data_IF_440240274570
#
_entry.id   IF_440240274570
#
_cell.length_a   1.000
_cell.length_b   1.000
_cell.length_c   1.000
_cell.angle_alpha   90.00
_cell.angle_beta   90.00
_cell.angle_gamma   90.00
#
_symmetry.space_group_name_H-M   'P 1'
#
loop_
_entity.id
_entity.type
_entity.pdbx_description
1 polymer ?
#
# COMPACT_ATOMS: atom_id res chain seq x y z
N UNK A 1 -24.51 6.80 -18.65
CA UNK A 1 -23.02 6.36 -18.63
C UNK A 1 -22.57 6.88 -17.36
N UNK A 2 -22.81 5.71 -16.21
CA UNK A 2 -22.88 6.36 -14.66
C UNK A 2 -21.22 6.38 -14.53
N UNK A 3 -20.63 7.39 -13.70
CA UNK A 3 -19.07 7.30 -13.22
C UNK A 3 -19.47 6.69 -11.91
N UNK A 4 -19.04 5.10 -11.80
CA UNK A 4 -18.35 4.85 -10.85
C UNK A 4 -17.47 5.35 -9.89
N UNK A 5 -17.02 5.75 -9.27
CA UNK A 5 -15.81 6.76 -8.35
C UNK A 5 -14.91 6.55 -8.88
N UNK A 6 -14.20 8.11 -9.32
CA UNK A 6 -13.21 8.69 -9.87
C UNK A 6 -12.24 7.62 -10.83
N UNK A 7 -12.14 8.72 -11.47
CA UNK A 7 -10.96 8.52 -12.85
C UNK A 7 -9.98 8.95 -12.17
N UNK A 8 -9.09 7.45 -12.47
CA UNK A 8 -7.65 7.34 -11.22
C UNK A 8 -6.79 8.40 -12.24
N UNK A 9 -7.13 9.18 -13.37
CA UNK A 9 -6.32 10.37 -13.94
C UNK A 9 -6.21 11.80 -13.12
N UNK A 10 -7.49 12.09 -12.16
CA UNK A 10 -7.64 13.03 -11.52
C UNK A 10 -7.34 12.34 -9.86
N UNK A 11 -6.96 11.81 -9.42
CA UNK A 11 -5.99 11.76 -8.15
C UNK A 11 -5.00 12.22 -7.95
N UNK A 12 -4.87 12.95 -7.02
CA UNK A 12 -3.82 13.58 -6.55
C UNK A 12 -2.82 12.67 -5.58
N UNK A 13 -1.54 12.75 -5.58
CA UNK A 13 -0.35 12.26 -4.84
C UNK A 13 0.11 13.17 -3.66
N UNK A 14 0.63 12.51 -2.76
CA UNK A 14 0.26 10.84 -2.33
C UNK A 14 -1.41 10.49 -2.24
N UNK A 15 -1.67 9.53 -2.76
CA UNK A 15 -3.21 8.70 -2.33
C UNK A 15 -3.72 8.84 -0.73
N UNK A 16 -4.22 9.66 -0.54
CA UNK A 16 -4.93 9.79 0.77
C UNK A 16 -5.39 8.13 1.72
N UNK A 17 -4.67 7.10 2.08
CA UNK A 17 -4.92 5.70 2.43
C UNK A 17 -5.81 5.77 3.66
N UNK A 18 -5.32 6.75 4.43
CA UNK A 18 -6.47 6.97 5.87
C UNK A 18 -7.89 7.23 5.39
N UNK A 19 -8.29 8.28 4.09
CA UNK A 19 -9.33 8.55 3.65
C UNK A 19 -9.84 7.58 3.25
N UNK A 20 -9.23 6.59 2.14
CA UNK A 20 -9.95 5.59 2.14
C UNK A 20 -10.44 4.77 2.57
N UNK A 21 -9.40 4.18 4.16
CA UNK A 21 -9.47 3.59 4.40
C UNK A 21 -10.96 3.76 5.76
N UNK A 22 -10.67 5.19 6.24
CA UNK A 22 -11.99 5.43 7.03
C UNK A 22 -13.90 5.24 5.86
N UNK A 23 -13.76 5.49 4.61
CA UNK A 23 -14.86 5.25 4.03
C UNK A 23 -15.23 4.13 3.71
N UNK A 24 -14.97 2.81 3.71
CA UNK A 24 -15.39 1.24 3.69
C UNK A 24 -15.48 1.44 5.62
N UNK A 25 -17.30 0.91 5.41
CA UNK A 25 -18.11 0.61 6.54
C UNK A 25 -17.51 -0.44 7.45
N UNK A 26 -17.56 0.06 8.66
CA UNK A 26 -17.10 -0.79 10.15
C UNK A 26 -15.47 -1.01 10.31
N UNK A 27 -14.76 -0.21 9.17
CA UNK A 27 -13.69 -0.16 9.24
C UNK A 27 -12.98 1.32 10.50
N UNK A 28 -11.92 0.85 11.34
CA UNK A 28 -11.17 2.03 12.11
C UNK A 28 -10.03 1.89 12.23
N UNK A 29 -9.18 3.25 12.02
CA UNK A 29 -7.89 3.53 11.96
C UNK A 29 -7.74 3.64 13.82
N UNK A 30 -6.74 2.70 14.35
CA UNK A 30 -5.81 2.55 15.55
C UNK A 30 -5.15 3.45 15.61
N UNK A 31 -4.81 4.68 16.88
CA UNK A 31 -3.26 5.40 16.71
C UNK A 31 -2.66 4.97 17.79
N UNK A 32 -3.88 4.04 19.17
CA UNK A 32 -2.48 3.96 20.01
C UNK A 32 -1.17 3.13 20.37
N UNK A 33 -0.59 3.51 21.28
CA UNK A 33 0.80 2.96 20.95
C UNK A 33 0.78 1.80 22.15
N UNK A 34 1.01 0.67 21.71
CA UNK A 34 1.72 -0.27 23.00
C UNK A 34 2.73 -0.64 22.77
N UNK A 35 3.41 -1.04 24.21
CA UNK A 35 4.65 -0.98 23.98
C UNK A 35 5.41 -2.95 23.22
N UNK A 36 4.23 -3.37 23.84
CA UNK A 36 3.72 -5.10 23.56
C UNK A 36 3.88 -5.43 21.98
N UNK A 37 3.26 -3.77 20.65
CA UNK A 37 3.27 -4.20 19.54
C UNK A 37 4.61 -3.65 18.70
N UNK A 38 5.95 -3.39 19.65
CA UNK A 38 6.98 -2.34 18.70
C UNK A 38 7.85 -3.52 17.80
N UNK A 39 7.32 -5.08 18.11
CA UNK A 39 8.13 -5.69 16.67
C UNK A 39 7.05 -6.23 15.70
N UNK A 40 5.69 -5.51 15.30
CA UNK A 40 4.87 -5.46 14.74
C UNK A 40 4.41 -4.36 13.76
N UNK A 41 4.55 -4.30 12.73
CA UNK A 41 4.69 -3.22 11.77
C UNK A 41 2.92 -2.45 11.60
N UNK A 42 2.40 -3.33 11.57
CA UNK A 42 0.72 -3.21 11.30
C UNK A 42 -0.04 -4.41 11.45
N UNK A 43 -1.62 -4.38 11.99
CA UNK A 43 -2.26 -5.61 11.97
C UNK A 43 -3.58 -5.29 11.53
N UNK A 44 -4.68 -6.18 11.37
CA UNK A 44 -6.02 -5.97 11.31
C UNK A 44 -6.53 -6.93 12.04
N UNK A 45 -7.39 -6.48 13.08
CA UNK A 45 -8.41 -7.22 13.77
C UNK A 45 -9.83 -6.92 13.81
N UNK A 46 -10.38 -8.20 13.64
CA UNK A 46 -12.25 -8.16 13.61
C UNK A 46 -12.51 -8.60 14.53
N UNK A 47 -13.94 -7.60 14.80
CA UNK A 47 -14.70 -7.93 15.89
C UNK A 47 -15.83 -8.19 15.72
N UNK A 48 -16.64 -9.05 16.55
CA UNK A 48 -17.90 -9.50 16.03
C UNK A 48 -18.60 -8.98 17.34
N UNK A 49 -20.01 -8.89 16.95
CA UNK A 49 -21.24 -8.88 18.18
C UNK A 49 -21.80 -9.84 18.66
N UNK A 50 -22.22 -10.15 19.79
CA UNK A 50 -23.28 -10.77 20.13
C UNK A 50 -23.91 -12.03 19.26
N UNK A 51 -24.32 -11.88 18.35
CA UNK A 51 -24.88 -12.54 17.16
C UNK A 51 -24.41 -12.94 16.18
N UNK A 52 -22.71 -12.73 16.39
CA UNK A 52 -21.53 -13.61 15.50
C UNK A 52 -21.11 -12.35 14.08
N UNK A 53 -22.06 -11.23 13.56
CA UNK A 53 -21.75 -10.44 12.82
C UNK A 53 -20.64 -9.31 12.99
N UNK A 54 -20.23 -9.29 11.58
CA UNK A 54 -18.71 -8.40 11.98
C UNK A 54 -19.78 -6.91 12.62
N UNK A 55 -18.63 -6.48 13.54
CA UNK A 55 -19.10 -4.82 14.04
C UNK A 55 -18.51 -4.24 13.79
N UNK A 56 -17.18 -4.50 13.99
CA UNK A 56 -16.26 -3.42 13.51
C UNK A 56 -14.64 -4.21 13.02
N UNK A 57 -13.91 -3.43 12.04
CA UNK A 57 -12.62 -3.65 11.94
C UNK A 57 -11.56 -2.88 12.14
N UNK A 58 -10.95 -3.02 13.51
CA UNK A 58 -9.82 -2.59 13.68
C UNK A 58 -8.79 -2.47 12.80
N UNK A 59 -7.88 -1.18 11.85
CA UNK A 59 -6.53 -1.26 11.82
C UNK A 59 -5.41 -0.46 12.11
N UNK A 60 -4.38 -1.47 12.74
CA UNK A 60 -3.23 -0.51 13.14
C UNK A 60 -1.97 -0.67 12.86
N UNK A 61 -1.13 0.74 12.25
CA UNK A 61 -0.26 0.43 11.67
C UNK A 61 0.67 1.11 13.01
N UNK A 62 2.09 0.62 13.06
CA UNK A 62 2.73 1.01 14.15
C UNK A 62 3.39 2.80 14.11
N UNK A 63 2.65 3.44 14.82
CA UNK A 63 3.46 4.67 14.46
C UNK A 63 4.89 5.20 14.75
N UNK A 64 5.70 4.21 15.12
CA UNK A 64 7.13 5.01 15.41
C UNK A 64 8.25 4.79 14.02
N UNK A 65 7.49 3.85 13.27
CA UNK A 65 7.88 3.66 12.03
C UNK A 65 8.03 4.58 10.89
N UNK A 66 9.16 4.95 9.97
CA UNK A 66 9.06 5.58 9.18
C UNK A 66 7.88 6.09 7.97
N UNK A 67 7.34 7.49 7.69
CA UNK A 67 6.38 7.25 7.35
C UNK A 67 5.98 6.68 5.82
N UNK A 68 6.56 6.60 4.72
CA UNK A 68 6.77 5.40 3.98
C UNK A 68 6.40 4.59 3.85
N UNK A 69 6.94 3.90 5.07
CA UNK A 69 6.43 2.11 6.10
C UNK A 69 5.01 2.20 6.23
N UNK A 70 4.90 2.94 7.08
CA UNK A 70 3.67 3.65 7.51
C UNK A 70 2.23 3.63 6.26
N UNK A 71 2.69 3.94 5.54
CA UNK A 71 1.84 4.23 4.54
C UNK A 71 1.74 2.77 3.65
N UNK A 72 2.47 2.16 3.21
CA UNK A 72 2.78 0.64 2.89
C UNK A 72 1.99 -0.66 3.63
N UNK A 73 2.38 0.01 4.98
CA UNK A 73 1.67 -1.58 5.82
C UNK A 73 0.24 -0.77 5.98
N UNK A 74 -0.25 0.33 6.01
CA UNK A 74 -1.74 0.72 6.23
C UNK A 74 -2.23 0.17 4.23
N UNK A 75 -1.64 0.37 3.36
CA UNK A 75 -2.13 0.18 2.21
C UNK A 75 -2.20 -1.33 2.34
N UNK A 76 -1.22 -2.70 2.98
CA UNK A 76 -0.82 -3.67 3.04
C UNK A 76 -2.35 -4.87 3.63
N UNK A 77 -2.67 -3.66 4.75
CA UNK A 77 -3.71 -4.00 5.83
C UNK A 77 -5.47 -4.37 5.17
N UNK A 78 -5.52 -2.91 4.41
CA UNK A 78 -6.55 -2.68 3.38
C UNK A 78 -6.39 -3.74 2.30
N UNK A 79 -5.18 -4.19 1.85
CA UNK A 79 -4.76 -5.42 0.68
C UNK A 79 -5.64 -6.38 1.38
N UNK A 80 -5.17 -6.95 2.69
CA UNK A 80 -5.71 -8.31 3.27
C UNK A 80 -7.26 -7.75 3.53
N UNK A 81 -7.83 -6.53 3.81
CA UNK A 81 -9.67 -6.13 4.03
C UNK A 81 -10.20 -6.66 2.61
N UNK A 82 -9.51 -6.13 1.21
CA UNK A 82 -10.44 -6.30 0.14
C UNK A 82 -9.68 -7.62 -0.43
N UNK A 83 -8.88 -8.33 0.01
CA UNK A 83 -9.01 -9.74 -0.60
C UNK A 83 -8.88 -10.95 0.37
N UNK A 84 -9.29 -10.58 1.10
CA UNK A 84 -9.51 -12.25 2.48
C UNK A 84 -10.79 -12.02 3.10
N UNK A 85 -11.11 -10.69 3.47
CA UNK A 85 -12.03 -10.66 4.38
C UNK A 85 -12.94 -10.23 3.85
N UNK A 86 -13.22 -9.40 3.22
CA UNK A 86 -14.60 -8.57 2.18
C UNK A 86 -15.21 -9.91 2.04
N UNK A 87 -14.66 -10.94 0.94
CA UNK A 87 -14.89 -11.91 0.26
C UNK A 87 -15.77 -12.69 1.18
N UNK A 88 -15.36 -12.98 2.25
CA UNK A 88 -15.66 -13.77 3.02
C UNK A 88 -16.29 -13.76 4.40
N UNK A 89 -16.62 -12.34 4.93
CA UNK A 89 -17.17 -11.10 5.77
C UNK A 89 -17.92 -12.23 6.87
N UNK A 90 -18.79 -12.90 6.08
CA UNK A 90 -19.85 -14.16 7.16
C UNK A 90 -19.49 -15.41 7.65
N UNK A 91 -18.36 -15.67 6.74
CA UNK A 91 -17.95 -17.07 7.08
C UNK A 91 -16.53 -16.86 8.05
N UNK A 92 -16.20 -16.51 8.52
CA UNK A 92 -14.89 -16.06 9.45
C UNK A 92 -15.15 -16.56 10.59
N UNK A 93 -14.66 -17.70 10.61
CA UNK A 93 -14.82 -18.24 11.96
C UNK A 93 -14.61 -17.80 12.99
N UNK A 94 -13.71 -16.75 13.25
CA UNK A 94 -13.56 -16.01 15.09
C UNK A 94 -12.83 -14.86 14.51
N UNK A 95 -12.54 -14.20 15.73
CA UNK A 95 -11.63 -12.52 15.80
C UNK A 95 -10.44 -13.18 15.44
N UNK A 96 -10.74 -12.84 13.52
CA UNK A 96 -9.28 -12.63 13.39
C UNK A 96 -8.27 -11.60 13.25
N UNK A 97 -7.29 -12.03 14.07
CA UNK A 97 -6.09 -11.36 13.71
C UNK A 97 -4.98 -11.17 12.59
N UNK A 98 -4.53 -10.36 11.74
CA UNK A 98 -3.31 -10.55 10.40
C UNK A 98 -2.50 -10.07 11.16
N UNK A 99 -1.54 -10.23 11.33
CA UNK A 99 -0.28 -9.07 11.61
C UNK A 99 0.85 -9.49 10.78
N UNK A 100 1.96 -8.30 10.76
CA UNK A 100 2.51 -7.67 9.87
C UNK A 100 3.82 -7.58 10.38
N UNK A 101 4.33 -9.08 10.77
CA UNK A 101 5.75 -9.09 11.53
C UNK A 101 7.08 -8.23 10.80
N UNK A 102 7.90 -7.99 11.58
CA UNK A 102 9.16 -7.95 10.79
C UNK A 102 9.97 -9.13 9.93
N UNK A 103 9.56 -10.00 10.47
CA UNK A 103 9.84 -11.49 10.33
C UNK A 103 10.22 -12.04 8.98
N UNK A 104 11.09 -11.76 7.81
CA UNK A 104 11.94 -12.17 6.64
C UNK A 104 12.23 -13.69 6.51
N UNK A 105 11.82 -14.20 7.56
CA UNK A 105 12.53 -15.78 7.49
C UNK A 105 11.51 -16.94 7.02
N UNK A 106 10.75 -16.21 7.15
CA UNK A 106 9.07 -17.68 6.25
C UNK A 106 9.28 -17.35 5.30
N UNK A 107 8.49 -18.29 4.24
CA UNK A 107 8.03 -18.78 2.96
C UNK A 107 6.96 -17.44 2.73
N UNK A 108 7.06 -16.39 2.13
CA UNK A 108 5.64 -15.77 1.90
C UNK A 108 5.03 -16.03 1.38
N UNK A 109 3.83 -16.16 2.23
CA UNK A 109 2.57 -16.65 1.43
C UNK A 109 1.68 -16.26 0.27
N UNK A 110 1.22 -16.71 -0.59
CA UNK A 110 0.40 -16.68 -1.62
C UNK A 110 -0.77 -14.95 -1.06
N UNK A 111 -0.87 -15.09 -0.03
CA UNK A 111 -1.64 -13.79 0.72
C UNK A 111 -1.40 -13.03 1.11
N UNK A 112 0.28 -12.73 1.76
CA UNK A 112 0.72 -12.07 2.05
C UNK A 112 1.20 -10.73 0.43
N UNK A 113 1.61 -11.72 -0.45
CA UNK A 113 1.65 -11.17 -2.40
C UNK A 113 1.53 -10.77 -2.83
N UNK A 114 -0.29 -11.38 -2.19
CA UNK A 114 -1.24 -10.59 -3.16
C UNK A 114 -1.58 -9.03 -2.05
N UNK A 115 -1.50 -9.20 -0.71
CA UNK A 115 -1.34 -7.98 -0.43
C UNK A 115 -0.88 -6.84 -0.69
N UNK A 116 0.78 -7.30 -0.76
CA UNK A 116 1.67 -6.56 -0.98
C UNK A 116 1.45 -6.02 -2.84
N UNK A 117 0.88 -6.64 -3.27
CA UNK A 117 1.11 -6.24 -4.37
C UNK A 117 -0.54 -4.72 -4.33
N UNK A 118 -1.34 -5.49 -3.88
CA UNK A 118 -2.70 -4.50 -3.54
C UNK A 118 -1.76 -3.25 -2.98
N UNK A 119 -0.63 -3.08 -2.21
CA UNK A 119 -0.59 -1.79 -1.22
C UNK A 119 -0.03 -1.21 -2.54
N UNK A 120 1.01 -2.20 -3.30
CA UNK A 120 1.74 -1.28 -4.23
C UNK A 120 1.46 -0.36 -5.48
N UNK A 121 -0.35 -1.78 -6.08
CA UNK A 121 -0.92 -1.10 -6.80
C UNK A 121 -1.76 0.46 -6.19
N UNK A 122 -2.13 0.24 -5.26
CA UNK A 122 -2.76 1.71 -4.68
C UNK A 122 -2.26 2.45 -4.47
N UNK A 123 -0.67 2.56 -4.09
CA UNK A 123 0.29 3.81 -3.55
C UNK A 123 0.44 4.35 -4.93
N UNK A 124 0.84 3.25 -6.00
CA UNK A 124 1.24 3.27 -7.27
C UNK A 124 0.74 3.23 -8.42
N UNK A 125 -0.29 3.50 -9.10
CA UNK A 125 -1.70 3.31 -9.94
C UNK A 125 -0.81 3.45 -11.05
N UNK A 126 -0.43 2.33 -11.88
CA UNK A 126 -0.29 2.75 -13.69
C UNK A 126 -0.35 4.18 -14.35
N UNK A 127 -1.50 4.64 -13.83
CA UNK A 127 -2.11 5.83 -15.01
C UNK A 127 -1.21 6.70 -14.31
N UNK A 128 -0.55 6.92 -12.70
CA UNK A 128 -0.58 8.04 -12.16
C UNK A 128 1.07 7.76 -12.36
N UNK A 129 1.74 6.58 -12.40
CA UNK A 129 3.11 6.80 -13.03
C UNK A 129 3.22 6.95 -14.06
N UNK A 130 2.74 6.80 -14.98
CA UNK A 130 2.55 7.11 -16.91
C UNK A 130 2.55 8.53 -16.35
N UNK A 131 1.63 9.11 -15.85
CA UNK A 131 1.55 10.89 -15.91
C UNK A 131 2.48 11.07 -15.35
N UNK A 132 3.24 10.69 -14.43
CA UNK A 132 4.07 11.50 -13.70
C UNK A 132 5.39 11.46 -14.64
N UNK A 133 5.64 10.27 -15.09
CA UNK A 133 7.17 10.27 -16.04
C UNK A 133 6.82 10.76 -17.09
N UNK A 134 5.70 11.17 -17.77
CA UNK A 134 5.23 12.01 -19.27
C UNK A 134 5.63 13.53 -18.80
N UNK A 135 5.34 13.65 -17.52
CA UNK A 135 5.50 15.26 -16.96
C UNK A 135 6.82 15.45 -16.71
N UNK A 136 7.50 14.74 -16.60
CA UNK A 136 9.47 14.07 -15.80
C UNK A 136 10.07 14.76 -17.50
N UNK A 137 9.43 14.19 -18.52
CA UNK A 137 10.14 13.77 -19.77
C UNK A 137 10.12 15.12 -20.43
N UNK A 138 8.78 15.87 -20.06
CA UNK A 138 8.43 16.86 -20.52
C UNK A 138 9.31 18.76 -20.22
N UNK A 139 9.67 18.13 -18.85
CA UNK A 139 10.39 19.04 -18.26
C UNK A 139 12.17 18.52 -18.49
N UNK A 140 12.16 17.66 -18.63
CA UNK A 140 14.07 17.42 -19.05
C UNK A 140 14.03 17.55 -20.49
N UNK A 141 13.30 17.43 -22.00
CA UNK A 141 13.57 17.66 -23.24
C UNK A 141 13.55 19.59 -22.97
N UNK A 142 12.67 20.05 -21.99
CA UNK A 142 12.68 21.06 -22.46
C UNK A 142 13.92 22.03 -22.05
N UNK A 143 14.59 21.49 -20.73
CA UNK A 143 15.90 21.69 -20.19
C UNK A 143 16.96 21.37 -20.75
N UNK A 144 16.71 20.62 -22.00
CA UNK A 144 17.70 19.51 -22.28
C UNK A 144 18.83 18.85 -21.63
N UNK A 145 18.24 18.38 -20.62
CA UNK A 145 18.78 17.28 -19.38
C UNK A 145 18.29 15.88 -19.57
N UNK A 146 19.48 15.23 -19.38
CA UNK A 146 19.88 13.95 -18.93
C UNK A 146 19.89 13.84 -17.73
N UNK A 147 18.82 12.45 -17.34
CA UNK A 147 19.22 12.46 -15.91
C UNK A 147 19.35 10.76 -15.65
N UNK A 148 19.53 10.23 -14.78
CA UNK A 148 20.06 8.76 -14.30
C UNK A 148 18.58 7.99 -13.95
N UNK A 149 18.73 6.76 -14.18
CA UNK A 149 17.29 6.03 -13.40
C UNK A 149 17.26 6.00 -11.90
N UNK A 150 18.67 6.41 -11.32
CA UNK A 150 18.22 6.42 -9.91
C UNK A 150 17.84 7.85 -9.53
N UNK A 151 18.21 9.16 -10.19
CA UNK A 151 17.57 10.57 -9.88
C UNK A 151 16.31 10.54 -10.14
N UNK A 152 15.65 9.91 -11.12
CA UNK A 152 14.50 9.59 -11.72
C UNK A 152 13.58 8.84 -10.33
N UNK A 153 14.09 7.27 -9.68
CA UNK A 153 13.37 7.02 -8.96
C UNK A 153 13.23 7.59 -7.44
N UNK A 154 14.25 8.66 -7.33
CA UNK A 154 14.43 9.31 -5.95
C UNK A 154 13.33 10.52 -6.32
N UNK A 155 12.80 11.04 -7.48
CA UNK A 155 12.20 12.33 -7.80
C UNK A 155 10.40 12.01 -7.63
N UNK A 156 10.19 10.41 -7.94
CA UNK A 156 9.38 9.56 -7.78
C UNK A 156 8.73 8.80 -6.47
N UNK A 157 9.72 8.69 -5.78
CA UNK A 157 9.63 7.64 -4.39
C UNK A 157 8.97 8.96 -3.67
N UNK A 158 9.68 10.18 -3.75
CA UNK A 158 9.35 11.54 -3.49
C UNK A 158 7.82 12.01 -3.67
N UNK A 159 7.88 11.80 -5.00
CA UNK A 159 5.90 12.62 -5.09
C UNK A 159 5.16 11.71 -4.53
N UNK A 160 5.26 10.15 -4.95
CA UNK A 160 4.59 8.82 -4.57
C UNK A 160 4.29 8.89 -2.80
N UNK A 161 5.24 9.44 -2.09
CA UNK A 161 5.61 9.18 -0.46
C UNK A 161 5.84 7.89 -0.31
N UNK A 162 6.65 7.10 -1.22
CA UNK A 162 6.91 5.73 -0.76
C UNK A 162 8.25 5.28 -0.41
N UNK A 163 9.17 4.25 -0.29
CA UNK A 163 10.70 4.00 -0.64
C UNK A 163 11.27 4.00 -1.86
N UNK A 164 12.18 4.54 -2.09
CA UNK A 164 12.88 4.00 -3.45
C UNK A 164 13.25 2.66 -3.77
N UNK A 165 13.73 1.71 -2.83
CA UNK A 165 13.32 0.52 -3.44
C UNK A 165 11.56 -0.26 -3.51
N UNK A 166 10.42 0.42 -2.97
CA UNK A 166 9.34 0.26 -3.50
C UNK A 166 8.94 0.42 -4.76
N UNK A 167 9.72 2.32 -5.01
CA UNK A 167 9.40 2.97 -6.52
C UNK A 167 10.22 2.14 -7.85
N UNK A 168 10.87 1.82 -7.59
CA UNK A 168 11.98 0.48 -8.22
C UNK A 168 11.92 -0.51 -8.67
N UNK A 169 10.89 -1.49 -7.67
CA UNK A 169 10.31 -2.28 -7.81
C UNK A 169 8.91 -1.97 -9.18
N UNK A 170 7.81 -1.08 -8.37
CA UNK A 170 7.46 -0.50 -9.06
C UNK A 170 7.14 -0.27 -10.89
N UNK A 171 8.49 0.61 -10.77
CA UNK A 171 8.69 0.63 -12.44
C UNK A 171 9.53 -0.30 -13.06
N UNK A 172 9.95 -1.79 -12.38
CA UNK A 172 10.42 -2.58 -13.33
C UNK A 172 9.37 -3.67 -13.52
N UNK A 173 7.99 -3.69 -12.02
CA UNK A 173 6.90 -4.47 -12.76
C UNK A 173 5.97 -3.86 -13.78
N UNK A 174 6.24 -3.06 -14.34
CA UNK A 174 5.63 -1.95 -14.92
C UNK A 174 5.91 -1.60 -16.62
N UNK A 175 7.60 -2.50 -16.54
CA UNK A 175 8.41 -2.20 -17.61
C UNK A 175 9.37 -0.95 -17.96
N UNK A 176 9.09 -0.05 -16.80
CA UNK A 176 9.39 0.69 -17.38
C UNK A 176 11.21 1.40 -17.53
N UNK A 177 11.86 -0.16 -16.37
CA UNK A 177 12.85 0.08 -16.32
C UNK A 177 13.31 -1.53 -16.23
N UNK A 178 15.00 -1.83 -16.83
CA UNK A 178 14.76 -3.74 -16.37
C UNK A 178 15.48 -3.85 -15.41
N UNK A 179 14.71 -4.84 -14.85
CA UNK A 179 15.26 -5.67 -13.86
C UNK A 179 16.60 -6.02 -13.76
N UNK A 180 17.27 -5.06 -12.44
CA UNK A 180 18.83 -5.72 -12.69
C UNK A 180 18.50 -7.14 -11.56
N UNK A 181 19.21 -8.40 -11.76
CA UNK A 181 19.45 -9.44 -11.47
C UNK A 181 20.35 -9.73 -10.27
N UNK A 182 20.82 -8.56 -9.83
CA UNK A 182 21.30 -8.96 -8.87
C UNK A 182 20.42 -8.02 -6.93
N UNK A 183 19.13 -7.73 -7.39
CA UNK A 183 18.27 -7.07 -6.05
C UNK A 183 17.33 -7.89 -5.51
N UNK A 184 17.04 -9.11 -6.25
CA UNK A 184 16.25 -10.38 -5.82
C UNK A 184 16.55 -10.86 -5.06
N UNK A 185 17.55 -10.80 -4.08
CA UNK A 185 17.59 -11.04 -2.78
C UNK A 185 17.22 -10.74 -1.05
#
# INVERSE_FOLDING_TARGET
MYAIYGDVNYLELPIDIKDIARKIEKVNLLSDFDLNDLFVSGFLKIKKDESGLVDKIDIWVNPTEVLTRQRFTLAHEVGHLFNDIIPNIDNLEEDMIVDVAFNRGALKSHKETKADRFAAQLLMPPQLISRELSNLVTILKEKKEKVSVDYLIKILSKKFLVSEKSMKIRLESLGYIKANDNDRD
#
